data_IF_679677137071
#
_entry.id   IF_679677137071
#
_cell.length_a   1.000
_cell.length_b   1.000
_cell.length_c   1.000
_cell.angle_alpha   90.00
_cell.angle_beta   90.00
_cell.angle_gamma   90.00
#
_symmetry.space_group_name_H-M   'P 1'
#
loop_
_entity.id
_entity.type
_entity.pdbx_description
1 polymer ?
#
# COMPACT_ATOMS: atom_id res chain seq x y z
N UNK A 1 -28.14 -4.32 -1.22
CA UNK A 1 -27.04 -3.08 -0.47
C UNK A 1 -26.20 -4.23 0.06
N UNK A 2 -24.84 -3.84 0.40
CA UNK A 2 -24.19 -4.04 1.88
C UNK A 2 -24.18 -3.25 2.64
N UNK A 3 -24.46 -3.22 3.67
CA UNK A 3 -24.90 -1.77 5.14
C UNK A 3 -23.33 -2.07 5.39
N UNK A 4 -23.05 -2.53 5.83
CA UNK A 4 -22.03 -2.81 6.65
C UNK A 4 -20.89 -4.60 6.43
N UNK A 5 -19.73 -4.69 6.74
CA UNK A 5 -18.81 -6.14 6.54
C UNK A 5 -17.61 -5.70 7.54
N UNK A 6 -17.32 -6.64 8.34
CA UNK A 6 -16.14 -7.03 9.62
C UNK A 6 -16.27 -5.63 10.71
N UNK A 7 -17.71 -5.62 10.90
CA UNK A 7 -17.25 -4.65 12.04
C UNK A 7 -17.75 -3.06 11.60
N UNK A 8 -17.85 -2.78 10.26
CA UNK A 8 -17.62 -1.32 9.41
C UNK A 8 -19.17 -1.17 8.53
N UNK A 9 -19.63 -0.07 9.08
CA UNK A 9 -20.54 0.60 8.58
C UNK A 9 -20.17 1.06 6.85
N UNK A 10 -20.50 0.27 5.58
CA UNK A 10 -20.26 1.14 4.64
C UNK A 10 -20.82 2.64 4.28
N UNK A 11 -20.35 3.21 4.11
CA UNK A 11 -20.49 4.70 3.83
C UNK A 11 -20.88 4.90 2.04
N UNK A 12 -19.67 4.88 2.04
CA UNK A 12 -19.66 5.34 0.11
C UNK A 12 -18.76 4.99 -0.62
N UNK A 13 -18.76 4.05 -1.62
CA UNK A 13 -17.68 4.02 -2.86
C UNK A 13 -16.44 5.26 -2.90
N UNK A 14 -15.22 4.53 -2.57
CA UNK A 14 -13.98 5.58 -3.42
C UNK A 14 -13.87 5.05 -4.65
N UNK A 15 -13.30 4.01 -4.56
CA UNK A 15 -13.50 3.80 -5.85
C UNK A 15 -13.76 2.13 -6.99
N UNK A 16 -13.42 2.21 -7.82
CA UNK A 16 -14.09 0.79 -8.80
C UNK A 16 -12.70 0.35 -9.67
N UNK A 17 -12.59 -0.46 -9.71
CA UNK A 17 -11.69 -1.36 -10.60
C UNK A 17 -12.11 -2.77 -10.96
N UNK A 18 -11.27 -3.23 -11.97
CA UNK A 18 -11.37 -4.59 -12.66
C UNK A 18 -12.20 -5.44 -11.37
N UNK A 19 -10.89 -5.89 -10.35
CA UNK A 19 -11.06 -6.94 -9.41
C UNK A 19 -11.64 -6.49 -8.07
N UNK A 20 -12.15 -5.22 -7.42
CA UNK A 20 -12.73 -4.89 -6.72
C UNK A 20 -13.36 -3.77 -6.68
N UNK A 21 -14.06 -3.24 -5.76
CA UNK A 21 -15.10 -2.13 -5.42
C UNK A 21 -14.39 -1.71 -4.06
N UNK A 22 -14.04 -0.43 -3.84
CA UNK A 22 -13.32 -0.25 -2.41
C UNK A 22 -14.07 1.24 -1.56
N UNK A 23 -14.78 0.79 -0.84
CA UNK A 23 -15.84 1.92 0.52
C UNK A 23 -15.00 2.48 1.36
N UNK A 24 -15.17 3.93 1.23
CA UNK A 24 -15.19 4.10 3.08
C UNK A 24 -16.23 3.65 3.73
N UNK A 25 -15.67 3.36 4.66
CA UNK A 25 -16.37 2.15 6.22
C UNK A 25 -15.85 3.30 7.47
N UNK A 26 -17.09 3.40 8.37
CA UNK A 26 -16.73 3.56 9.73
C UNK A 26 -16.77 2.68 10.31
N UNK A 27 -16.12 2.19 12.01
CA UNK A 27 -16.45 1.38 12.53
C UNK A 27 -17.58 1.50 13.61
N UNK A 28 -18.07 0.40 13.77
CA UNK A 28 -19.86 0.77 14.38
C UNK A 28 -19.57 1.00 15.16
N UNK A 29 -18.67 0.90 16.22
CA UNK A 29 -18.38 1.59 17.46
C UNK A 29 -17.74 3.11 17.39
N UNK A 30 -18.81 4.06 17.59
CA UNK A 30 -18.82 5.11 18.02
C UNK A 30 -17.43 5.85 19.06
N UNK A 31 -16.43 5.30 19.04
CA UNK A 31 -15.37 6.04 20.10
C UNK A 31 -14.69 7.13 19.46
N UNK A 32 -14.33 8.01 19.58
CA UNK A 32 -13.65 9.05 18.87
C UNK A 32 -12.02 9.02 18.85
N UNK A 33 -12.30 7.91 19.12
CA UNK A 33 -10.88 6.97 18.42
C UNK A 33 -11.06 6.38 17.08
N UNK A 34 -12.20 6.27 16.51
CA UNK A 34 -12.76 5.15 15.02
C UNK A 34 -12.33 5.69 14.18
N UNK A 35 -11.12 5.57 13.33
CA UNK A 35 -10.76 5.48 12.97
C UNK A 35 -11.23 5.14 11.59
N UNK A 36 -11.54 5.73 10.39
CA UNK A 36 -12.00 5.40 8.83
C UNK A 36 -11.54 4.03 8.24
N UNK A 37 -11.79 3.54 7.89
CA UNK A 37 -11.10 2.23 7.21
C UNK A 37 -11.95 2.68 5.30
N UNK A 38 -10.59 1.96 5.15
CA UNK A 38 -10.88 1.88 3.51
C UNK A 38 -11.35 0.34 2.91
N UNK A 39 -12.72 -0.33 3.10
CA UNK A 39 -13.19 -1.82 2.84
C UNK A 39 -12.64 -2.21 1.10
N UNK A 40 -12.06 -3.17 0.90
CA UNK A 40 -11.83 -3.67 -1.07
C UNK A 40 -12.58 -4.63 -0.23
N UNK A 41 -13.83 -5.15 -1.45
CA UNK A 41 -14.61 -5.51 -1.83
C UNK A 41 -14.31 -6.06 -3.18
N UNK A 42 -14.01 -7.66 -3.05
CA UNK A 42 -13.53 -8.27 -4.64
C UNK A 42 -15.11 -8.78 -5.03
N UNK A 43 -14.74 -9.07 -6.72
CA UNK A 43 -15.95 -9.65 -7.75
C UNK A 43 -15.82 -10.79 -7.33
N UNK A 44 -17.04 -11.44 -7.45
CA UNK A 44 -17.08 -13.03 -7.47
C UNK A 44 -16.11 -13.67 -8.29
N UNK A 45 -15.40 -13.25 -9.67
CA UNK A 45 -14.76 -14.01 -10.76
C UNK A 45 -13.19 -13.88 -9.72
N UNK A 46 -12.90 -13.09 -8.89
CA UNK A 46 -11.54 -12.81 -8.26
C UNK A 46 -11.29 -14.34 -7.28
N UNK A 47 -10.19 -14.73 -7.60
CA UNK A 47 -9.86 -16.11 -6.90
C UNK A 47 -9.48 -16.17 -5.32
N UNK A 48 -10.06 -16.61 -4.36
CA UNK A 48 -9.42 -16.14 -2.81
C UNK A 48 -8.14 -16.19 -2.86
N UNK A 49 -7.43 -17.17 -3.68
CA UNK A 49 -5.57 -16.95 -3.56
C UNK A 49 -5.32 -15.88 -4.20
N UNK A 50 -5.83 -14.88 -5.53
CA UNK A 50 -5.07 -13.88 -5.62
C UNK A 50 -5.89 -12.94 -4.42
N UNK A 51 -6.47 -12.99 -3.38
CA UNK A 51 -6.79 -11.95 -2.91
C UNK A 51 -5.73 -12.27 -1.71
N UNK A 52 -5.92 -13.24 -1.42
CA UNK A 52 -4.18 -13.77 -0.04
C UNK A 52 -3.07 -13.54 -0.49
N UNK A 53 -2.55 -13.69 -1.66
CA UNK A 53 -1.22 -12.81 -1.98
C UNK A 53 -1.19 -11.54 -2.18
N UNK A 54 -2.37 -10.72 -2.34
CA UNK A 54 -2.41 -9.08 -2.57
C UNK A 54 -2.42 -8.54 -0.54
N UNK A 55 -3.13 -9.56 -0.09
CA UNK A 55 -2.99 -9.27 1.54
C UNK A 55 -1.76 -9.56 2.08
N UNK A 56 -1.19 -10.70 1.34
CA UNK A 56 0.37 -11.06 2.06
C UNK A 56 1.30 -10.15 1.45
N UNK A 57 1.53 -9.55 -0.06
CA UNK A 57 2.17 -8.67 -0.28
C UNK A 57 2.04 -7.66 0.71
N UNK A 58 1.24 -7.27 1.15
CA UNK A 58 1.27 -5.65 1.70
C UNK A 58 1.50 -6.08 3.49
N UNK A 59 1.14 -7.35 3.41
CA UNK A 59 1.71 -7.30 4.79
C UNK A 59 3.93 -7.66 4.89
N UNK A 60 3.98 -8.40 4.08
CA UNK A 60 5.23 -8.21 4.09
C UNK A 60 6.28 -7.00 3.59
N UNK A 61 5.47 -5.97 2.97
CA UNK A 61 5.84 -4.89 2.98
C UNK A 61 5.43 -3.77 3.89
N UNK A 62 5.23 -4.30 4.76
CA UNK A 62 4.64 -3.57 5.77
C UNK A 62 5.41 -2.55 6.76
N UNK A 63 5.18 -1.11 6.19
CA UNK A 63 6.88 -0.23 6.63
C UNK A 63 5.76 1.11 6.43
N UNK A 64 6.73 2.46 6.91
CA UNK A 64 6.45 3.76 6.58
C UNK A 64 5.99 3.51 5.08
N UNK A 65 5.14 4.59 4.73
CA UNK A 65 4.77 5.01 2.92
C UNK A 65 4.04 3.70 2.44
N UNK A 66 3.72 2.63 3.10
CA UNK A 66 2.53 1.78 2.32
C UNK A 66 1.57 1.22 2.60
N UNK A 67 0.48 1.16 2.46
CA UNK A 67 -0.61 0.75 2.84
C UNK A 67 -0.62 -0.37 3.53
N UNK A 68 -1.52 0.22 4.72
CA UNK A 68 -1.76 -0.19 5.69
C UNK A 68 -2.91 -1.71 5.86
N UNK A 69 -2.51 -2.82 5.80
CA UNK A 69 -3.68 -3.77 6.13
C UNK A 69 -3.88 -4.07 7.46
N UNK A 70 -5.47 -3.23 8.24
CA UNK A 70 -6.07 -3.20 9.20
C UNK A 70 -6.12 -4.69 9.42
N UNK A 71 -6.95 -5.09 8.91
CA UNK A 71 -7.80 -6.87 9.15
C UNK A 71 -8.30 -7.27 7.80
N UNK A 72 -8.87 -8.52 7.69
CA UNK A 72 -9.64 -9.27 6.63
C UNK A 72 -10.95 -10.04 7.09
N UNK A 73 -11.54 -9.90 6.41
CA UNK A 73 -13.07 -10.34 6.76
C UNK A 73 -13.62 -11.06 5.35
N UNK A 74 -14.54 -11.67 5.69
CA UNK A 74 -15.44 -12.14 4.76
C UNK A 74 -16.37 -11.26 3.97
N UNK A 75 -16.49 -10.82 2.77
CA UNK A 75 -16.76 -10.22 1.56
C UNK A 75 -18.14 -11.04 1.51
N UNK A 76 -19.17 -10.55 0.24
CA UNK A 76 -19.84 -11.36 -0.15
C UNK A 76 -19.46 -12.74 -0.86
N UNK A 77 -20.52 -13.79 -0.78
CA UNK A 77 -20.24 -14.74 -1.67
C UNK A 77 -18.93 -15.69 -1.14
N UNK A 78 -18.80 -15.14 -0.18
CA UNK A 78 -17.65 -16.25 0.61
C UNK A 78 -16.18 -15.70 0.59
N UNK A 79 -16.11 -14.59 -0.66
CA UNK A 79 -14.73 -14.09 -0.43
C UNK A 79 -14.30 -13.12 0.04
N UNK A 80 -12.84 -13.19 0.68
CA UNK A 80 -12.35 -12.39 1.44
C UNK A 80 -12.24 -11.05 1.23
N UNK A 81 -12.65 -10.00 2.10
CA UNK A 81 -12.35 -8.87 1.85
C UNK A 81 -11.46 -8.01 2.88
N UNK A 82 -10.42 -7.01 2.03
CA UNK A 82 -9.44 -6.16 2.81
C UNK A 82 -9.93 -5.31 3.78
N UNK A 83 -9.84 -5.14 4.71
CA UNK A 83 -9.88 -3.84 5.74
C UNK A 83 -8.88 -3.00 5.65
N UNK A 84 -8.59 -1.93 5.08
CA UNK A 84 -6.98 -1.08 4.70
C UNK A 84 -7.37 0.46 5.61
N UNK A 85 -5.82 0.46 5.93
CA UNK A 85 -5.86 1.80 6.31
C UNK A 85 -6.43 2.90 4.84
N UNK A 86 -7.21 4.18 5.47
CA UNK A 86 -8.01 5.32 4.72
C UNK A 86 -6.90 6.18 4.13
N UNK A 87 -6.63 6.46 2.87
CA UNK A 87 -5.83 7.42 2.59
C UNK A 87 -7.32 8.57 1.97
N UNK A 88 -6.67 9.34 2.91
CA UNK A 88 -8.34 10.75 2.83
C UNK A 88 -8.20 11.59 1.81
N UNK A 89 -6.57 12.12 1.29
CA UNK A 89 -6.29 12.89 0.60
C UNK A 89 -5.91 12.64 -0.82
N UNK A 90 -6.56 12.00 -1.39
CA UNK A 90 -6.43 11.75 -3.15
C UNK A 90 -5.26 10.90 -3.58
N UNK A 91 -5.00 10.83 -4.56
CA UNK A 91 -3.52 10.50 -5.36
C UNK A 91 -2.99 11.56 -6.16
N UNK A 92 -1.21 10.74 -6.23
CA UNK A 92 -0.49 11.74 -6.90
C UNK A 92 -0.93 12.00 -8.37
N UNK A 93 -1.49 10.87 -8.43
CA UNK A 93 -2.58 11.06 -10.08
C UNK A 93 -3.52 12.05 -10.36
N UNK A 94 -4.08 12.82 -8.83
CA UNK A 94 -4.69 13.57 -8.77
C UNK A 94 -4.12 14.72 -8.51
N UNK A 95 -3.07 14.69 -7.70
CA UNK A 95 -2.17 16.18 -7.70
C UNK A 95 -1.62 16.38 -9.02
N UNK A 96 -0.88 16.16 -9.42
CA UNK A 96 -0.39 15.66 -10.84
C UNK A 96 -1.46 16.45 -12.13
N UNK A 97 -2.89 16.28 -11.70
CA UNK A 97 -3.83 16.93 -12.94
C UNK A 97 -4.39 17.71 -12.16
N UNK A 98 -4.40 18.30 -10.97
CA UNK A 98 -5.27 19.49 -10.21
C UNK A 98 -3.95 20.44 -10.45
N UNK A 99 -2.82 20.48 -9.83
CA UNK A 99 -1.66 21.50 -9.47
C UNK A 99 -1.26 22.12 -11.40
N UNK A 100 -1.07 23.31 -11.18
CA UNK A 100 -0.50 23.28 -12.06
C UNK A 100 1.41 23.43 -11.76
N UNK A 101 1.92 24.11 -11.08
CA UNK A 101 2.87 23.62 -10.40
C UNK A 101 3.46 23.00 -8.70
N UNK A 102 4.40 22.33 -8.98
CA UNK A 102 5.24 21.87 -7.47
C UNK A 102 5.76 22.53 -7.52
N UNK A 103 6.80 23.13 -6.19
CA UNK A 103 7.99 23.39 -5.39
C UNK A 103 8.81 21.87 -5.22
N UNK A 104 10.35 22.28 -5.52
CA UNK A 104 10.75 21.45 -5.61
C UNK A 104 10.56 20.51 -4.14
N UNK A 105 10.70 21.34 -3.10
CA UNK A 105 10.36 20.37 -1.73
C UNK A 105 9.70 19.49 -1.63
N UNK A 106 8.22 20.29 -2.44
CA UNK A 106 7.33 19.34 -2.79
C UNK A 106 7.23 18.04 -3.21
N UNK A 107 8.11 17.93 -4.29
CA UNK A 107 8.23 16.86 -5.24
C UNK A 107 9.38 16.08 -4.21
N UNK A 108 10.50 16.29 -3.13
CA UNK A 108 10.98 15.77 -2.18
C UNK A 108 10.33 14.97 -1.29
N UNK A 109 9.53 15.26 -0.98
CA UNK A 109 8.20 15.32 -0.17
C UNK A 109 7.86 14.35 -0.71
N UNK A 110 6.96 14.50 -1.75
CA UNK A 110 6.42 13.12 -2.38
C UNK A 110 6.87 11.75 -2.92
N UNK A 111 8.34 12.27 -3.67
CA UNK A 111 8.98 11.12 -3.82
C UNK A 111 10.15 10.34 -3.30
N UNK A 112 10.73 11.31 -1.93
CA UNK A 112 11.96 10.70 -1.63
C UNK A 112 11.20 9.28 -0.56
N UNK A 113 10.14 9.48 0.10
CA UNK A 113 9.51 8.25 0.70
C UNK A 113 8.99 7.30 0.01
N UNK A 114 8.60 7.51 -1.40
CA UNK A 114 8.46 6.49 -2.25
C UNK A 114 9.53 5.56 -2.88
N UNK A 115 10.54 6.30 -2.76
CA UNK A 115 12.04 5.89 -2.90
C UNK A 115 12.46 4.68 -2.30
N UNK A 116 12.35 4.86 -1.24
CA UNK A 116 12.49 3.99 0.18
C UNK A 116 11.88 3.16 0.04
N UNK A 117 10.44 3.17 0.17
CA UNK A 117 9.00 2.26 0.12
C UNK A 117 9.38 1.28 -1.11
N UNK A 118 9.69 1.36 -2.07
CA UNK A 118 9.80 0.70 -3.21
C UNK A 118 11.38 0.03 -2.93
N UNK A 119 12.53 0.06 -2.17
CA UNK A 119 13.98 -0.92 -1.75
C UNK A 119 13.19 -1.59 -0.47
N UNK A 120 12.46 -1.15 0.13
CA UNK A 120 11.82 -1.68 0.77
C UNK A 120 11.26 -3.34 0.82
N UNK A 121 10.19 -2.78 -0.28
CA UNK A 121 9.16 -3.94 -0.61
C UNK A 121 10.26 -5.16 -1.13
N UNK A 122 11.27 -4.29 -2.38
CA UNK A 122 11.85 -5.13 -3.07
C UNK A 122 13.17 -6.38 -1.79
N UNK A 123 13.31 -5.68 -1.15
CA UNK A 123 14.10 -6.59 0.05
C UNK A 123 13.22 -7.38 0.55
N UNK A 124 12.00 -7.21 0.68
CA UNK A 124 10.80 -8.07 1.17
C UNK A 124 10.37 -9.57 0.35
N UNK A 125 11.24 -9.09 -0.81
CA UNK A 125 10.77 -10.36 -1.75
C UNK A 125 9.53 -9.39 -2.37
N UNK A 126 8.94 -8.67 -2.53
CA UNK A 126 7.34 -8.62 -2.94
C UNK A 126 8.06 -7.62 -4.20
N UNK A 127 6.92 -7.78 -5.64
CA UNK A 127 6.97 -6.79 -6.36
C UNK A 127 5.68 -6.51 -6.93
N UNK A 128 5.60 -5.37 -6.35
CA UNK A 128 4.19 -4.07 -6.60
C UNK A 128 3.21 -4.36 -7.98
N UNK A 129 4.20 -4.38 -9.37
CA UNK A 129 3.48 -4.29 -10.67
C UNK A 129 2.55 -3.50 -10.98
N UNK A 130 2.20 -2.15 -10.89
CA UNK A 130 1.43 -1.51 -10.32
C UNK A 130 1.82 -0.16 -10.15
N UNK A 131 3.06 0.02 -10.12
CA UNK A 131 3.33 1.59 -9.40
C UNK A 131 3.02 2.90 -10.44
N UNK A 132 2.73 3.43 -10.41
CA UNK A 132 2.55 4.77 -10.60
C UNK A 132 1.36 5.72 -9.99
N UNK A 133 1.27 6.84 -10.53
CA UNK A 133 0.60 8.01 -9.98
C UNK A 133 -0.45 7.81 -9.15
N UNK A 134 -1.19 7.22 -9.67
CA UNK A 134 -2.49 6.53 -9.21
C UNK A 134 -2.51 5.40 -8.11
N UNK A 135 -1.38 4.87 -7.74
CA UNK A 135 -0.87 3.52 -6.80
C UNK A 135 -0.36 4.96 -5.67
N UNK A 136 0.08 5.62 -5.50
CA UNK A 136 0.35 6.62 -4.79
C UNK A 136 -0.62 7.41 -4.23
N UNK A 137 -0.97 7.10 -2.69
CA UNK A 137 -2.12 7.77 -1.96
C UNK A 137 -1.79 8.88 -1.21
N UNK A 138 -2.05 9.66 -0.83
CA UNK A 138 -2.52 10.60 0.41
C UNK A 138 -3.12 10.27 1.81
N UNK A 139 -2.41 10.07 3.31
CA UNK A 139 -3.13 9.46 3.91
C UNK A 139 -3.65 10.87 4.58
N UNK A 140 -4.40 10.58 5.93
CA UNK A 140 -5.22 11.99 6.38
C UNK A 140 -3.86 13.33 7.14
N UNK A 141 -2.67 12.69 7.05
CA UNK A 141 -2.03 13.69 7.44
C UNK A 141 -1.35 14.32 6.50
N UNK A 142 -1.64 13.78 5.22
CA UNK A 142 -1.02 13.91 3.64
C UNK A 142 0.86 13.68 3.64
N UNK A 143 0.50 12.55 3.76
CA UNK A 143 1.88 11.20 3.88
C UNK A 143 1.71 10.56 2.38
N UNK A 144 2.60 10.37 2.18
CA UNK A 144 2.78 9.70 0.50
C UNK A 144 2.51 8.23 1.03
N UNK A 145 1.70 7.35 0.95
CA UNK A 145 1.42 6.00 0.54
C UNK A 145 1.06 4.84 -0.52
N UNK A 146 2.07 4.57 -0.92
CA UNK A 146 2.03 3.52 -2.02
C UNK A 146 1.32 1.79 -1.65
N UNK A 147 0.10 2.07 -2.71
CA UNK A 147 -1.06 1.15 -2.20
C UNK A 147 -1.21 0.42 -3.81
N UNK A 148 -2.28 -0.63 -4.19
CA UNK A 148 -2.68 -1.12 -5.09
C UNK A 148 -2.05 -2.11 -5.23
N UNK A 149 -1.99 -3.21 -4.60
CA UNK A 149 -1.07 -3.93 -4.36
C UNK A 149 -1.67 -5.25 -5.03
N UNK A 150 -2.85 -5.09 -6.14
CA UNK A 150 -3.89 -6.76 -6.11
C UNK A 150 -2.95 -7.01 -7.75
N UNK A 151 -1.56 -6.41 -7.95
CA UNK A 151 -0.83 -7.60 -9.13
C UNK A 151 0.36 -7.82 -8.51
N UNK A 152 0.60 -7.38 -7.18
CA UNK A 152 2.05 -7.87 -6.54
C UNK A 152 2.05 -9.26 -6.93
N UNK A 153 3.68 -9.90 -6.65
CA UNK A 153 3.70 -11.15 -7.05
C UNK A 153 5.10 -11.25 -5.79
N UNK A 154 5.14 -12.39 -5.31
CA UNK A 154 5.58 -12.63 -3.94
C UNK A 154 7.03 -13.23 -4.75
N UNK A 155 8.39 -12.97 -3.90
CA UNK A 155 9.54 -13.73 -4.85
C UNK A 155 9.47 -14.10 -3.02
N UNK A 156 10.84 -15.11 -3.15
CA UNK A 156 11.58 -15.84 -2.02
C UNK A 156 12.59 -14.46 -1.29
N UNK A 157 12.14 -14.18 0.19
CA UNK A 157 12.87 -13.24 0.87
C UNK A 157 14.56 -13.66 0.65
N UNK A 158 15.19 -12.62 0.98
CA UNK A 158 16.66 -12.28 0.91
C UNK A 158 17.19 -12.88 -0.37
N UNK A 159 16.84 -12.67 -1.47
CA UNK A 159 17.94 -12.52 -2.68
C UNK A 159 18.97 -12.26 -2.63
N UNK A 160 19.89 -12.73 -3.28
CA UNK A 160 20.99 -12.05 -3.13
C UNK A 160 20.87 -10.79 -4.40
N UNK A 161 21.99 -9.83 -4.73
CA UNK A 161 21.90 -8.39 -5.25
C UNK A 161 22.17 -8.94 -6.30
N UNK A 162 22.89 -9.52 -6.56
CA UNK A 162 22.70 -10.16 -8.51
C UNK A 162 21.52 -11.25 -8.64
N UNK A 163 20.41 -11.55 -7.78
CA UNK A 163 19.42 -12.08 -8.16
C UNK A 163 18.45 -11.11 -8.58
N UNK A 164 18.46 -10.01 -7.67
CA UNK A 164 17.16 -8.81 -7.69
C UNK A 164 17.71 -8.12 -8.72
N UNK A 165 18.83 -7.99 -9.25
CA UNK A 165 19.25 -7.62 -10.66
C UNK A 165 18.92 -8.34 -11.82
N UNK A 166 18.40 -9.07 -12.23
CA UNK A 166 18.43 -10.14 -13.01
C UNK A 166 16.81 -10.44 -12.90
N UNK A 167 16.11 -9.25 -11.81
CA UNK A 167 14.66 -10.02 -11.86
C UNK A 167 13.74 -9.22 -12.44
N UNK A 168 13.16 -9.77 -13.69
CA UNK A 168 12.46 -9.13 -14.52
C UNK A 168 11.00 -8.14 -14.02
N UNK A 169 10.56 -8.56 -12.56
CA UNK A 169 9.21 -7.68 -12.13
C UNK A 169 10.16 -7.21 -11.34
N UNK A 170 11.36 -6.75 -10.79
CA UNK A 170 11.91 -5.48 -10.10
C UNK A 170 12.28 -5.16 -10.91
N UNK A 171 12.79 -4.74 -11.82
CA UNK A 171 13.36 -4.29 -12.84
C UNK A 171 12.16 -3.22 -13.74
N UNK A 172 11.00 -3.57 -13.33
CA UNK A 172 9.36 -3.10 -14.25
C UNK A 172 9.19 -2.39 -13.13
N UNK A 173 9.61 -2.77 -11.77
CA UNK A 173 8.61 -1.92 -10.69
C UNK A 173 9.70 -0.59 -10.82
N UNK A 174 11.09 -0.76 -10.98
CA UNK A 174 11.64 0.35 -10.98
C UNK A 174 11.88 1.20 -12.18
N UNK A 175 11.26 0.53 -13.37
CA UNK A 175 11.32 1.55 -14.55
C UNK A 175 10.03 2.21 -14.30
N UNK A 176 8.96 1.52 -13.21
CA UNK A 176 8.21 2.31 -13.55
C UNK A 176 8.08 3.59 -11.91
N UNK A 177 8.43 3.31 -11.37
CA UNK A 177 9.18 4.43 -10.31
C UNK A 177 9.52 5.52 -11.17
N UNK A 178 10.69 5.10 -12.25
CA UNK A 178 11.49 6.52 -12.74
C UNK A 178 10.06 7.23 -13.47
N UNK A 179 9.45 6.41 -13.85
CA UNK A 179 8.35 7.25 -14.58
C UNK A 179 7.68 7.94 -14.55
N UNK A 180 6.93 7.71 -12.75
CA UNK A 180 6.47 8.37 -11.99
C UNK A 180 7.38 9.30 -11.26
N UNK A 181 8.26 9.53 -11.36
CA UNK A 181 9.38 10.60 -10.87
C UNK A 181 9.58 11.35 -11.66
N UNK A 182 9.55 11.13 -13.26
CA UNK A 182 9.60 12.10 -14.27
C UNK A 182 8.49 12.79 -14.38
N UNK A 183 6.92 12.05 -14.03
CA UNK A 183 5.85 13.02 -14.11
C UNK A 183 5.44 13.79 -13.06
N UNK A 184 6.20 13.88 -11.70
CA UNK A 184 6.15 14.42 -10.65
C UNK A 184 6.41 15.25 -10.77
N UNK A 185 8.37 15.46 -11.21
CA UNK A 185 9.12 16.38 -11.75
C UNK A 185 8.79 17.45 -12.63
N UNK A 186 8.45 17.25 -13.66
CA UNK A 186 7.94 17.56 -14.81
C UNK A 186 6.62 18.83 -14.54
N UNK A 187 6.20 18.48 -13.26
CA UNK A 187 5.22 20.19 -12.23
C UNK A 187 6.17 21.15 -11.52
N UNK A 188 7.45 20.97 -12.01
CA UNK A 188 8.40 21.45 -11.34
C UNK A 188 9.37 22.48 -12.09
N UNK A 189 9.09 23.65 -11.87
CA UNK A 189 9.61 24.37 -13.53
C UNK A 189 10.67 25.24 -12.82
N UNK A 190 11.96 24.53 -12.80
CA UNK A 190 13.19 24.99 -12.49
C UNK A 190 14.47 24.83 -12.86
N UNK A 191 15.87 24.61 -13.01
CA UNK A 191 17.00 24.32 -14.33
C UNK A 191 17.57 22.89 -13.29
N UNK A 192 17.72 23.14 -12.35
CA UNK A 192 18.15 21.91 -11.46
C UNK A 192 17.22 20.49 -11.48
N UNK A 193 16.19 21.00 -11.51
CA UNK A 193 14.94 19.79 -11.48
C UNK A 193 14.51 19.36 -13.08
N UNK A 194 15.09 20.16 -14.32
CA UNK A 194 15.30 20.03 -15.55
C UNK A 194 16.24 19.23 -15.52
N UNK A 195 17.57 19.44 -15.10
CA UNK A 195 19.08 18.62 -14.93
C UNK A 195 18.73 17.24 -14.61
N UNK A 196 17.64 17.09 -13.38
CA UNK A 196 17.67 15.64 -12.75
C UNK A 196 16.72 14.93 -13.75
N UNK A 197 15.39 15.10 -14.73
CA UNK A 197 14.86 14.98 -15.33
C UNK A 197 15.73 14.43 -16.54
N UNK A 198 16.32 15.16 -17.35
CA UNK A 198 17.78 14.76 -18.15
C UNK A 198 18.35 13.42 -17.91
N UNK A 199 18.61 13.36 -16.47
CA UNK A 199 19.72 12.16 -15.94
C UNK A 199 18.58 11.18 -16.10
N UNK A 200 17.50 11.60 -14.94
CA UNK A 200 16.53 10.37 -15.28
C UNK A 200 16.34 9.56 -16.88
N UNK A 201 16.28 10.12 -17.26
CA UNK A 201 15.96 9.96 -18.78
C UNK A 201 16.95 9.52 -19.55
N UNK A 202 18.46 9.21 -19.41
CA UNK A 202 19.88 8.89 -19.80
C UNK A 202 20.03 8.09 -18.99
N UNK A 203 19.95 7.48 -17.60
CA UNK A 203 20.32 6.63 -16.52
C UNK A 203 19.22 5.72 -16.92
N UNK A 204 19.36 3.95 -16.67
CA UNK A 204 19.14 2.75 -16.55
C UNK A 204 18.61 2.60 -15.17
N UNK A 205 17.58 1.68 -14.96
CA UNK A 205 17.31 1.71 -13.51
C UNK A 205 17.99 0.77 -13.33
N UNK A 206 18.21 -0.67 -14.21
CA UNK A 206 18.90 -1.73 -14.04
C UNK A 206 20.47 -1.57 -13.43
N UNK A 207 21.11 -0.37 -13.41
CA UNK A 207 22.38 0.02 -12.82
C UNK A 207 22.47 -0.19 -11.75
N UNK A 208 23.73 -0.32 -11.27
CA UNK A 208 23.65 -1.04 -9.68
C UNK A 208 23.94 0.57 -8.99
N UNK A 209 23.38 0.43 -7.67
CA UNK A 209 23.14 1.71 -6.98
C UNK A 209 22.05 3.02 -7.97
N UNK A 210 21.39 2.23 -8.42
CA UNK A 210 20.18 4.05 -9.15
C UNK A 210 19.53 4.38 -8.16
N UNK A 211 18.93 3.29 -7.01
CA UNK A 211 17.93 3.99 -6.23
C UNK A 211 18.70 4.82 -5.29
N UNK A 212 20.19 4.66 -5.33
CA UNK A 212 20.66 5.54 -4.23
C UNK A 212 21.06 7.00 -4.61
N UNK A 213 21.35 6.83 -5.83
CA UNK A 213 21.41 7.68 -6.92
C UNK A 213 20.94 8.95 -7.00
N UNK A 214 19.62 8.01 -7.52
CA UNK A 214 18.28 8.81 -7.59
C UNK A 214 17.92 9.26 -6.12
N UNK A 215 17.82 8.76 -4.92
CA UNK A 215 17.58 9.67 -3.62
C UNK A 215 18.34 10.88 -3.48
N UNK A 216 19.88 10.55 -4.06
CA UNK A 216 20.73 11.75 -3.60
C UNK A 216 20.46 12.75 -4.53
N UNK A 217 20.16 12.81 -5.47
CA UNK A 217 19.81 13.73 -6.84
C UNK A 217 18.67 14.79 -6.27
N UNK A 218 17.47 13.57 -6.22
CA UNK A 218 16.64 13.76 -5.68
C UNK A 218 16.45 15.01 -3.94
N UNK A 219 17.56 14.62 -3.19
CA UNK A 219 17.72 15.79 -2.40
C UNK A 219 18.51 16.93 -2.34
N UNK A 220 19.46 16.91 -3.47
CA UNK A 220 20.36 18.09 -3.60
C UNK A 220 19.17 18.84 -4.34
N UNK A 221 17.81 18.80 -5.31
CA UNK A 221 17.35 19.72 -5.24
C UNK A 221 16.54 20.44 -4.26
N UNK A 222 17.24 20.60 -2.75
CA UNK A 222 16.67 21.47 -2.03
C UNK A 222 15.91 20.67 -0.69
N UNK A 223 15.41 21.41 0.27
CA UNK A 223 14.62 20.93 1.57
C UNK A 223 13.10 20.25 1.07
N UNK A 224 12.76 19.56 2.04
CA UNK A 224 11.60 19.12 1.85
C UNK A 224 10.45 20.08 2.65
N UNK A 225 9.30 20.13 1.71
CA UNK A 225 8.51 20.78 1.82
C UNK A 225 6.88 20.29 1.96
N UNK A 226 5.87 20.55 2.76
CA UNK A 226 5.10 20.16 2.90
C UNK A 226 4.10 20.31 1.60
N UNK A 227 3.13 19.34 1.06
CA UNK A 227 2.50 19.26 -0.01
C UNK A 227 1.38 19.48 -0.26
N UNK A 228 0.99 20.96 -0.58
CA UNK A 228 -0.06 21.28 -0.91
C UNK A 228 -1.01 20.39 -1.22
N UNK A 229 -2.08 19.71 -0.62
CA UNK A 229 -3.38 18.76 -1.02
C UNK A 229 -4.52 19.34 -1.53
N UNK A 230 -4.35 20.69 -1.23
CA UNK A 230 -5.97 21.38 -1.59
C UNK A 230 -6.26 21.34 -2.86
N UNK A 231 -7.37 21.10 -3.49
CA UNK A 231 -7.46 21.35 -5.04
C UNK A 231 -7.10 22.97 -4.97
N UNK A 232 -6.29 23.03 -6.16
CA UNK A 232 -6.77 24.82 -6.63
C UNK A 232 -7.83 25.52 -6.90
N UNK A 233 -7.81 26.12 -6.12
CA UNK A 233 -9.60 26.83 -5.83
C UNK A 233 -9.96 27.39 -7.37
N UNK A 234 -11.17 26.70 -7.68
CA UNK A 234 -11.77 27.57 -9.10
C UNK A 234 -12.39 29.20 -8.13
N UNK A 235 -12.94 29.97 -8.56
CA UNK A 235 -12.67 31.41 -8.56
C UNK A 235 -13.97 30.74 -7.36
N UNK A 236 -14.03 31.08 -6.55
CA UNK A 236 -14.94 30.85 -5.17
C UNK A 236 -16.25 31.36 -5.35
N UNK A 237 -17.22 30.65 -5.42
CA UNK A 237 -18.60 30.66 -5.25
C UNK A 237 -19.27 29.55 -4.68
N UNK A 238 -19.83 30.11 -3.73
CA UNK A 238 -20.91 29.19 -2.60
C UNK A 238 -20.45 27.78 -1.63
N UNK A 239 -20.51 28.17 -0.19
CA UNK A 239 -20.40 27.01 0.82
C UNK A 239 -21.76 27.08 1.13
N UNK A 240 -21.96 25.41 1.25
CA UNK A 240 -22.88 25.15 1.54
C UNK A 240 -22.68 24.54 3.70
N UNK A 241 -23.59 24.56 3.98
CA UNK A 241 -23.14 24.44 5.74
C UNK A 241 -23.64 22.95 6.23
N UNK A 242 -22.99 22.52 7.28
CA UNK A 242 -22.97 21.09 7.80
C UNK A 242 -24.30 21.01 8.90
N UNK A 243 -24.71 19.69 9.03
CA UNK A 243 -25.93 19.61 9.79
C UNK A 243 -26.26 17.86 9.87
N UNK A 244 -26.31 17.82 11.18
CA UNK A 244 -26.50 16.10 11.87
C UNK A 244 -25.44 14.71 11.86
N UNK A 245 -25.43 14.26 12.74
CA UNK A 245 -25.84 14.37 14.04
C UNK A 245 -25.64 13.00 14.34
N UNK A 246 -24.56 13.27 16.08
CA UNK A 246 -24.22 11.85 16.76
C UNK A 246 -25.36 11.38 17.47
N UNK A 247 -25.05 9.61 17.82
CA UNK A 247 -25.95 9.40 18.92
C UNK A 247 -25.06 8.05 19.57
N UNK A 248 -24.75 7.83 20.88
CA UNK A 248 -24.02 7.59 21.65
C UNK A 248 -24.51 6.08 21.67
N UNK A 249 -23.57 4.90 22.02
CA UNK A 249 -23.54 3.88 21.83
C UNK A 249 -23.76 2.64 23.27
N UNK A 250 -23.94 1.46 23.75
CA UNK A 250 -24.10 0.52 24.54
C UNK A 250 -23.57 -0.82 24.17
N UNK A 251 -23.18 -1.80 25.45
CA UNK A 251 -21.70 -1.89 25.27
C UNK A 251 -21.61 -3.48 24.67
N UNK A 252 -20.54 -4.12 25.04
CA UNK A 252 -19.62 -5.34 24.44
C UNK A 252 -19.79 -6.05 26.20
N UNK A 253 -19.47 -7.34 26.06
CA UNK A 253 -18.39 -8.27 26.99
C UNK A 253 -17.45 -8.84 26.18
N UNK A 254 -16.42 -9.27 26.83
CA UNK A 254 -14.77 -9.42 26.76
C UNK A 254 -14.60 -10.53 26.49
N UNK A 255 -13.77 -11.24 26.22
CA UNK A 255 -12.28 -11.77 26.21
C UNK A 255 -11.63 -12.51 25.57
N UNK A 256 -10.26 -12.77 25.94
CA UNK A 256 -8.73 -12.79 25.15
C UNK A 256 -8.24 -14.32 24.68
N UNK A 257 -6.57 -13.68 24.41
CA UNK A 257 -6.13 -14.47 22.77
C UNK A 257 -5.30 -15.72 22.82
N UNK A 258 -4.99 -16.21 21.73
CA UNK A 258 -4.18 -17.08 21.69
C UNK A 258 -3.46 -17.54 20.55
N UNK A 259 -1.88 -17.25 20.52
CA UNK A 259 -0.70 -16.91 19.57
C UNK A 259 -0.02 -18.56 19.12
N UNK A 260 0.21 -17.33 17.34
CA UNK A 260 1.49 -18.16 17.02
C UNK A 260 2.06 -18.79 15.66
N UNK A 261 2.22 -17.46 14.47
CA UNK A 261 3.33 -17.50 14.00
C UNK A 261 3.83 -18.59 13.88
N UNK A 262 4.18 -18.26 12.06
CA UNK A 262 5.73 -19.33 11.68
C UNK A 262 5.94 -18.99 10.69
N UNK A 263 5.05 -17.97 9.41
CA UNK A 263 5.52 -17.44 8.30
C UNK A 263 5.01 -15.57 8.51
N UNK A 264 6.29 -14.76 8.49
CA UNK A 264 5.81 -13.38 8.57
C UNK A 264 4.37 -13.06 7.99
N UNK A 265 3.45 -13.29 7.82
CA UNK A 265 2.13 -13.42 7.50
C UNK A 265 1.40 -12.89 9.00
N UNK A 266 0.77 -11.86 8.84
CA UNK A 266 -0.21 -11.99 10.17
C UNK A 266 -1.08 -12.61 10.36
N UNK A 267 -1.23 -13.44 11.99
CA UNK A 267 -2.18 -14.40 12.41
C UNK A 267 -3.96 -14.07 11.35
N UNK A 268 -3.91 -12.70 10.89
CA UNK A 268 -5.45 -12.81 10.16
C UNK A 268 -5.30 -12.78 8.83
N UNK A 269 -4.11 -12.99 8.10
CA UNK A 269 -4.41 -13.79 6.87
C UNK A 269 -3.95 -15.07 7.14
N UNK A 270 -3.59 -15.88 8.00
CA UNK A 270 -4.04 -17.32 8.12
C UNK A 270 -4.80 -17.70 8.23
N UNK A 271 -6.21 -16.96 8.58
CA UNK A 271 -7.48 -17.39 8.49
C UNK A 271 -8.25 -17.53 7.36
N UNK A 272 -7.42 -16.84 5.94
CA UNK A 272 -8.03 -17.20 4.89
C UNK A 272 -7.14 -18.43 4.01
N UNK A 273 -6.43 -19.39 4.67
CA UNK A 273 -6.50 -20.26 4.08
C UNK A 273 -7.33 -21.77 3.86
N UNK A 274 -7.40 -21.82 2.75
CA UNK A 274 -8.87 -23.08 3.00
C UNK A 274 -8.00 -24.35 3.41
N UNK A 275 -8.51 -25.24 4.40
CA UNK A 275 -8.04 -26.12 4.51
C UNK A 275 -7.33 -27.39 3.77
N UNK A 276 -7.58 -27.04 2.53
CA UNK A 276 -7.40 -28.24 1.17
C UNK A 276 -6.20 -27.75 0.75
N UNK A 277 -5.11 -26.38 0.93
CA UNK A 277 -4.28 -26.13 0.19
C UNK A 277 -3.00 -26.31 1.34
N UNK A 278 -3.73 -27.07 2.72
CA UNK A 278 -2.64 -27.45 3.25
C UNK A 278 -1.90 -28.77 3.34
N UNK A 279 -1.64 -29.76 1.90
CA UNK A 279 -1.06 -30.66 1.94
C UNK A 279 -0.26 -30.63 0.30
N UNK A 280 1.22 -30.64 0.02
CA UNK A 280 2.36 -31.29 0.43
C UNK A 280 3.72 -31.20 0.74
N UNK A 281 4.30 -31.47 1.82
CA UNK A 281 5.32 -30.58 2.19
C UNK A 281 6.04 -30.55 3.69
N UNK A 282 5.57 -29.83 3.96
CA UNK A 282 5.39 -28.96 5.70
C UNK A 282 5.07 -30.08 6.59
N UNK A 283 4.71 -31.12 6.59
CA UNK A 283 4.59 -32.04 8.01
C UNK A 283 5.78 -33.39 7.87
N UNK A 284 6.86 -33.31 6.91
CA UNK A 284 7.86 -33.98 6.95
C UNK A 284 9.10 -33.60 7.85
N UNK A 285 9.82 -32.77 7.63
CA UNK A 285 10.20 -31.80 8.54
C UNK A 285 10.07 -31.98 9.98
N UNK A 286 8.82 -32.39 10.62
CA UNK A 286 8.15 -32.02 11.84
C UNK A 286 8.67 -33.44 12.69
N UNK A 287 9.26 -34.39 11.88
CA UNK A 287 9.30 -35.93 12.68
C UNK A 287 11.04 -36.48 12.60
N UNK A 288 11.44 -35.21 12.64
CA UNK A 288 12.85 -35.46 12.38
C UNK A 288 13.59 -34.85 13.39
N UNK A 289 13.39 -34.03 14.35
CA UNK A 289 13.93 -33.33 15.61
C UNK A 289 13.76 -33.29 17.00
N UNK A 290 13.13 -35.19 17.13
CA UNK A 290 12.23 -35.47 18.28
C UNK A 290 12.95 -37.15 18.67
N UNK A 291 14.31 -37.03 17.94
CA UNK A 291 15.39 -38.82 18.13
C UNK A 291 16.83 -38.13 18.28
N UNK A 292 17.01 -37.14 19.44
CA UNK A 292 18.80 -37.30 20.11
C UNK A 292 18.97 -36.31 21.05
N UNK A 293 18.28 -36.76 21.97
CA UNK A 293 18.49 -36.66 23.55
C UNK A 293 17.96 -37.78 24.17
N UNK A 294 19.15 -38.77 24.24
CA UNK A 294 19.58 -40.25 25.08
C UNK A 294 19.87 -39.70 26.42
N UNK A 295 19.78 -39.83 27.47
CA UNK A 295 20.50 -39.43 29.04
C UNK A 295 21.36 -40.08 29.49
N UNK A 296 22.49 -39.43 29.71
CA UNK A 296 23.93 -40.04 30.76
C UNK A 296 25.20 -40.07 29.62
#
# INVERSE_FOLDING_TARGET
MIESLGGYRLVRKLGEGPRAAVYLAHPHRDSEDATPAAIKIFRAHVSEESVTLEAEALSRSAGQHVAKILDVTRGPDGIPALILSRCANGSVGRLVRERVALRPGEAITTLAPLIAAVGGLHDAGVRHGAIGADAVLFDHSGTPTLARFGTAVLAAAGMSAADREGDAGLQADLRALQQLVVVVLELVHDDATAELVQWLRASSPAEQGWLEALSRNLFDLGQPLAVDLRPERAPSGMALPSRLGRSDPMPEPEHTPGVLAALNVPDFIARLIPNSLAVSGVRSQLTRMVSSVRPR
#
